data_IF_728682471005
#
_entry.id   IF_728682471005
#
_cell.length_a   1.000
_cell.length_b   1.000
_cell.length_c   1.000
_cell.angle_alpha   90.00
_cell.angle_beta   90.00
_cell.angle_gamma   90.00
#
_symmetry.space_group_name_H-M   'P 1'
#
loop_
_entity.id
_entity.type
_entity.pdbx_description
1 polymer ?
#
# COMPACT_ATOMS: atom_id res chain seq x y z
N UNK A 1 60.28 -5.64 36.38
CA UNK A 1 60.70 -4.07 36.49
C UNK A 1 59.57 -3.20 36.38
N UNK A 2 58.99 -2.57 37.42
CA UNK A 2 59.29 -1.25 37.70
C UNK A 2 58.78 -0.38 36.91
N UNK A 3 57.45 0.25 37.14
CA UNK A 3 57.43 1.59 37.63
C UNK A 3 55.77 2.02 37.94
N UNK A 4 55.43 2.07 39.44
CA UNK A 4 54.26 2.77 39.36
C UNK A 4 54.73 4.36 39.47
N UNK A 5 53.79 5.29 39.14
CA UNK A 5 53.42 6.49 39.71
C UNK A 5 52.47 7.09 39.94
N UNK A 6 51.81 7.12 41.38
CA UNK A 6 50.77 8.06 41.82
C UNK A 6 51.07 9.19 41.90
N UNK A 7 50.49 10.21 41.84
CA UNK A 7 50.11 11.88 42.54
C UNK A 7 49.12 12.38 42.42
N UNK A 8 48.23 12.07 43.41
CA UNK A 8 47.94 13.16 44.39
C UNK A 8 46.79 14.38 44.21
N UNK A 9 45.52 14.40 44.75
CA UNK A 9 45.44 14.88 45.72
C UNK A 9 45.06 16.81 45.25
N UNK A 10 43.72 17.11 45.38
CA UNK A 10 43.30 18.40 44.83
C UNK A 10 42.27 18.75 45.62
N UNK A 11 41.28 18.61 46.70
CA UNK A 11 40.56 19.19 47.23
C UNK A 11 40.34 20.60 47.58
N UNK A 12 38.80 20.96 46.42
CA UNK A 12 38.85 22.85 47.22
C UNK A 12 37.42 22.60 47.25
N UNK A 13 36.88 23.19 48.34
CA UNK A 13 35.78 23.17 49.22
C UNK A 13 35.34 24.70 49.00
N UNK A 14 33.70 24.61 48.76
CA UNK A 14 32.63 25.70 49.57
C UNK A 14 32.18 26.69 48.34
N UNK A 15 31.21 26.81 47.72
CA UNK A 15 29.86 27.40 48.20
C UNK A 15 28.75 27.63 48.07
N UNK A 16 27.69 26.92 48.77
CA UNK A 16 26.45 27.04 48.53
C UNK A 16 26.14 28.36 48.32
N UNK A 17 25.60 28.59 47.05
CA UNK A 17 24.34 29.76 46.70
C UNK A 17 22.53 29.26 46.75
N UNK A 18 22.19 28.68 47.38
CA UNK A 18 20.38 28.96 46.87
C UNK A 18 20.05 29.98 46.66
N UNK A 19 19.58 30.08 45.17
CA UNK A 19 18.80 30.99 44.38
C UNK A 19 17.92 30.09 43.85
N UNK A 20 16.52 30.19 45.14
CA UNK A 20 15.25 30.03 44.41
C UNK A 20 14.76 31.24 43.29
N UNK A 21 14.86 30.29 41.79
CA UNK A 21 14.25 30.83 40.44
C UNK A 21 13.15 30.79 40.52
N UNK A 22 12.04 31.67 40.21
CA UNK A 22 10.65 30.93 39.50
C UNK A 22 10.59 29.39 38.20
N UNK A 23 10.05 28.66 38.44
CA UNK A 23 9.76 27.45 37.92
C UNK A 23 8.97 28.45 37.05
N UNK A 24 9.52 28.55 35.72
CA UNK A 24 8.71 29.09 34.52
C UNK A 24 7.94 27.69 33.97
N UNK A 25 7.04 27.50 34.16
CA UNK A 25 6.66 26.26 32.86
C UNK A 25 6.56 26.73 31.34
N UNK A 26 7.77 26.05 30.71
CA UNK A 26 8.18 26.27 29.26
C UNK A 26 6.94 25.56 28.93
N UNK A 27 6.23 26.11 28.02
CA UNK A 27 4.90 25.26 27.65
C UNK A 27 5.74 24.95 26.25
N UNK A 28 6.05 23.57 26.20
CA UNK A 28 6.73 22.99 24.73
C UNK A 28 5.53 23.18 24.06
N UNK A 29 5.92 23.80 23.71
CA UNK A 29 5.38 23.63 21.75
C UNK A 29 5.65 22.41 21.44
N UNK A 30 4.06 21.90 20.87
CA UNK A 30 4.01 20.63 20.16
C UNK A 30 4.86 20.87 19.21
N UNK A 31 5.62 19.81 18.53
CA UNK A 31 6.21 20.26 16.77
C UNK A 31 5.22 20.35 15.97
N UNK A 32 5.42 21.00 15.27
CA UNK A 32 4.37 21.93 14.20
C UNK A 32 4.96 20.29 13.28
N UNK A 33 4.00 20.12 12.58
CA UNK A 33 4.14 18.96 11.90
C UNK A 33 4.76 19.24 10.63
N UNK A 34 5.46 18.97 9.87
CA UNK A 34 6.62 19.44 8.64
C UNK A 34 5.42 19.78 8.10
N UNK A 35 5.52 21.16 7.61
CA UNK A 35 4.67 21.77 6.57
C UNK A 35 5.58 21.16 5.45
N UNK A 36 4.76 20.48 4.59
CA UNK A 36 4.91 19.47 2.85
C UNK A 36 5.42 20.84 2.51
N UNK A 37 6.93 20.99 2.52
CA UNK A 37 7.53 21.49 1.52
C UNK A 37 7.55 21.03 -0.34
N UNK A 38 6.63 21.34 -0.86
CA UNK A 38 6.73 21.19 -2.30
C UNK A 38 8.48 20.53 -2.38
N UNK A 39 8.08 19.21 -3.00
CA UNK A 39 9.49 18.30 -3.06
C UNK A 39 10.15 19.50 -4.35
N UNK A 40 11.01 19.63 -4.19
CA UNK A 40 12.35 19.85 -5.55
C UNK A 40 11.98 18.42 -6.64
N UNK A 41 11.86 17.49 -6.45
CA UNK A 41 11.50 16.66 -7.03
C UNK A 41 9.81 16.72 -8.11
N UNK A 42 8.89 17.16 -7.62
CA UNK A 42 7.71 17.36 -8.08
C UNK A 42 8.01 18.69 -9.35
N UNK A 43 8.99 19.44 -8.76
CA UNK A 43 9.08 20.72 -10.04
C UNK A 43 10.09 19.52 -11.51
N UNK A 44 10.86 19.04 -11.12
CA UNK A 44 12.02 18.69 -11.88
C UNK A 44 11.01 16.83 -12.90
N UNK A 45 10.08 16.92 -12.10
CA UNK A 45 9.37 15.45 -12.67
C UNK A 45 8.38 16.65 -13.69
N UNK A 46 7.93 17.73 -13.19
CA UNK A 46 6.91 18.21 -13.77
C UNK A 46 7.32 19.13 -15.27
N UNK A 47 8.60 19.27 -15.13
CA UNK A 47 9.43 20.04 -16.56
C UNK A 47 9.85 18.79 -17.26
N UNK A 48 10.08 17.31 -16.98
CA UNK A 48 10.37 16.60 -17.66
C UNK A 48 9.26 15.95 -18.52
N UNK A 49 8.00 16.26 -17.78
CA UNK A 49 7.03 15.95 -18.36
C UNK A 49 6.32 17.27 -20.04
N UNK A 50 6.91 18.03 -19.26
CA UNK A 50 6.56 18.90 -20.19
C UNK A 50 7.48 19.11 -21.90
N UNK A 51 9.36 18.73 -21.79
CA UNK A 51 9.97 18.31 -22.12
C UNK A 51 9.04 17.33 -23.19
N UNK A 52 8.74 16.42 -22.72
CA UNK A 52 8.12 15.35 -23.11
C UNK A 52 6.84 15.42 -24.29
N UNK A 53 5.74 16.12 -23.59
CA UNK A 53 5.01 16.86 -24.43
C UNK A 53 5.10 17.79 -25.48
N UNK A 54 6.66 18.53 -25.20
CA UNK A 54 6.97 19.40 -26.36
C UNK A 54 7.49 18.65 -27.17
N UNK A 55 7.51 16.82 -27.66
CA UNK A 55 8.24 15.90 -28.42
C UNK A 55 9.78 16.76 -28.21
N UNK A 56 10.14 17.37 -27.01
CA UNK A 56 11.54 17.45 -26.78
C UNK A 56 12.17 15.82 -26.12
N UNK A 57 12.67 15.16 -27.16
CA UNK A 57 12.84 13.57 -26.56
C UNK A 57 13.97 13.33 -25.70
N UNK A 58 15.10 14.06 -26.62
CA UNK A 58 16.18 13.48 -25.90
C UNK A 58 16.58 14.47 -24.71
N UNK A 59 15.74 15.57 -24.40
CA UNK A 59 15.98 16.68 -23.59
C UNK A 59 15.27 15.63 -22.22
N UNK A 60 13.92 15.45 -22.87
CA UNK A 60 12.76 14.92 -21.81
C UNK A 60 13.85 13.55 -21.00
N UNK A 61 14.59 12.31 -21.82
CA UNK A 61 15.22 11.47 -21.86
C UNK A 61 16.32 11.86 -20.71
N UNK A 62 17.37 12.87 -20.95
CA UNK A 62 18.71 13.09 -20.09
C UNK A 62 17.87 13.67 -18.72
N UNK A 63 16.76 14.38 -18.51
CA UNK A 63 16.11 14.69 -17.46
C UNK A 63 15.34 13.37 -16.91
N UNK A 64 14.91 12.71 -16.98
CA UNK A 64 14.25 11.56 -16.72
C UNK A 64 15.45 10.60 -16.32
N UNK A 65 16.58 10.79 -16.86
CA UNK A 65 17.56 9.52 -16.46
C UNK A 65 18.37 10.29 -15.25
N UNK A 66 18.06 11.52 -14.80
CA UNK A 66 19.07 12.27 -13.77
C UNK A 66 18.13 11.90 -12.73
N UNK A 67 17.02 11.71 -12.96
CA UNK A 67 15.90 11.65 -11.73
C UNK A 67 16.00 10.14 -11.24
N UNK A 68 15.56 9.18 -12.38
CA UNK A 68 16.10 7.63 -11.93
C UNK A 68 16.94 7.74 -11.29
N UNK A 69 18.67 8.33 -11.75
CA UNK A 69 19.63 7.51 -11.08
C UNK A 69 20.05 8.50 -9.58
N UNK A 70 19.92 9.62 -9.65
CA UNK A 70 19.68 10.58 -8.67
C UNK A 70 18.67 11.54 -7.78
N UNK A 71 17.44 10.82 -8.26
CA UNK A 71 16.48 11.42 -8.10
C UNK A 71 16.35 10.89 -5.97
N UNK A 72 15.90 11.73 -5.28
CA UNK A 72 16.02 11.14 -3.47
C UNK A 72 14.12 11.97 -2.95
N UNK A 73 13.76 10.79 -2.38
CA UNK A 73 12.73 10.99 -1.94
C UNK A 73 11.24 11.32 -2.36
N UNK A 74 11.07 10.47 -3.97
CA UNK A 74 10.58 10.45 -5.05
C UNK A 74 9.20 10.09 -4.21
N UNK A 75 8.10 10.56 -4.34
CA UNK A 75 6.88 9.60 -3.97
C UNK A 75 6.64 8.60 -5.28
N UNK A 76 5.56 7.77 -5.14
CA UNK A 76 5.37 6.62 -5.58
C UNK A 76 4.96 7.13 -7.13
N UNK A 77 4.18 7.83 -7.21
CA UNK A 77 3.29 8.87 -8.44
C UNK A 77 4.67 9.31 -9.51
N UNK A 78 5.65 10.46 -8.74
CA UNK A 78 6.41 10.77 -9.36
C UNK A 78 7.58 9.56 -10.06
N UNK A 79 7.91 8.31 -9.36
CA UNK A 79 8.77 7.50 -9.75
C UNK A 79 8.47 7.07 -10.69
N UNK A 80 7.07 6.74 -11.27
CA UNK A 80 5.91 5.71 -12.07
C UNK A 80 6.35 6.67 -13.16
N UNK A 81 6.29 8.09 -13.07
CA UNK A 81 6.01 8.80 -14.01
C UNK A 81 7.21 9.63 -14.80
N UNK A 82 8.18 8.93 -14.00
CA UNK A 82 10.01 9.57 -14.32
C UNK A 82 10.17 8.23 -15.11
N UNK A 83 10.10 7.04 -14.98
CA UNK A 83 10.73 5.95 -15.31
C UNK A 83 9.24 5.56 -16.35
N UNK A 84 7.76 5.92 -16.66
CA UNK A 84 6.97 5.85 -18.04
C UNK A 84 8.15 7.17 -19.37
N UNK A 85 8.14 8.13 -18.63
CA UNK A 85 8.83 8.93 -19.52
C UNK A 85 10.09 8.27 -20.46
N UNK A 86 10.90 8.07 -18.83
CA UNK A 86 12.18 7.34 -19.26
C UNK A 86 12.15 6.12 -20.65
N UNK A 87 11.17 5.25 -20.43
CA UNK A 87 11.00 4.35 -21.31
C UNK A 87 10.72 4.02 -22.64
N UNK A 88 9.45 5.15 -22.65
CA UNK A 88 9.21 5.75 -23.74
C UNK A 88 9.94 6.52 -24.69
N UNK A 89 10.78 7.41 -24.04
CA UNK A 89 12.27 8.56 -24.52
C UNK A 89 13.27 7.15 -25.22
N UNK A 90 13.80 6.53 -24.47
CA UNK A 90 14.37 5.15 -25.11
C UNK A 90 14.05 4.52 -26.29
N UNK A 91 12.84 4.40 -26.35
CA UNK A 91 12.21 3.36 -27.27
C UNK A 91 11.86 4.87 -28.24
N UNK A 92 11.92 5.74 -28.53
CA UNK A 92 11.64 6.86 -29.52
C UNK A 92 12.84 6.88 -30.04
N UNK A 93 14.41 7.51 -29.34
CA UNK A 93 15.33 7.36 -28.84
C UNK A 93 16.33 6.24 -29.97
N UNK A 94 15.53 5.12 -29.91
CA UNK A 94 15.84 3.84 -30.95
C UNK A 94 16.96 3.46 -29.91
N UNK A 95 16.86 3.15 -28.54
CA UNK A 95 17.53 2.74 -27.32
C UNK A 95 16.88 1.47 -26.82
N UNK A 96 16.60 0.48 -27.25
CA UNK A 96 15.87 -0.63 -27.49
C UNK A 96 16.02 -1.23 -26.03
N UNK A 97 17.33 -1.76 -25.45
CA UNK A 97 17.61 -2.40 -24.47
C UNK A 97 17.57 -1.47 -22.66
N UNK A 98 17.37 -0.17 -23.02
CA UNK A 98 17.48 0.79 -22.08
C UNK A 98 15.88 0.88 -22.01
N UNK A 99 15.13 0.89 -23.01
CA UNK A 99 13.61 1.29 -23.04
C UNK A 99 12.92 -0.31 -22.07
N UNK A 100 13.83 -1.20 -22.85
CA UNK A 100 13.16 -2.47 -22.01
C UNK A 100 13.64 -2.67 -20.60
N UNK A 101 14.94 -2.05 -20.42
CA UNK A 101 15.28 -2.18 -18.67
C UNK A 101 14.21 -1.00 -17.94
N UNK A 102 13.84 0.18 -18.74
CA UNK A 102 13.37 1.18 -18.05
C UNK A 102 12.07 0.75 -18.13
N UNK A 103 11.51 -0.02 -18.80
CA UNK A 103 9.79 -0.92 -18.56
C UNK A 103 9.68 -2.05 -17.54
N UNK A 104 11.24 -2.57 -17.58
CA UNK A 104 11.04 -3.18 -16.29
C UNK A 104 10.91 -2.78 -15.01
N UNK A 105 11.73 -1.79 -14.77
CA UNK A 105 11.48 -1.14 -13.52
C UNK A 105 10.36 -0.59 -13.41
N UNK A 106 9.53 0.13 -14.30
CA UNK A 106 8.28 0.46 -14.20
C UNK A 106 7.39 -0.24 -14.09
N UNK A 107 7.58 -1.76 -14.67
CA UNK A 107 6.22 -2.65 -14.36
C UNK A 107 6.97 -3.29 -12.57
N UNK A 108 7.96 -2.98 -12.27
CA UNK A 108 8.21 -3.23 -11.12
C UNK A 108 7.59 -2.70 -9.85
N UNK A 109 7.35 -0.71 -9.89
CA UNK A 109 6.41 -0.22 -9.34
C UNK A 109 5.32 0.02 -9.63
N UNK A 110 4.76 -0.23 -10.88
CA UNK A 110 3.16 -0.36 -11.24
C UNK A 110 3.00 -1.58 -12.21
N UNK A 111 2.76 -2.79 -11.60
CA UNK A 111 2.98 -4.06 -12.23
C UNK A 111 1.35 -4.24 -13.19
N UNK A 112 0.60 -2.75 -13.04
CA UNK A 112 -0.90 -2.75 -14.01
C UNK A 112 -0.51 -2.40 -14.80
N UNK A 113 0.87 -1.88 -15.29
CA UNK A 113 0.89 -0.68 -16.00
C UNK A 113 0.74 -1.34 -17.62
N UNK A 114 0.02 -0.56 -18.32
CA UNK A 114 -0.07 -1.08 -20.02
C UNK A 114 0.32 0.77 -20.68
N UNK A 115 0.99 0.44 -21.52
CA UNK A 115 0.97 1.29 -22.98
C UNK A 115 0.39 1.22 -23.46
N UNK A 116 -0.09 2.86 -24.23
CA UNK A 116 -0.89 2.94 -24.86
C UNK A 116 -1.01 2.71 -26.04
N UNK A 117 -2.29 1.73 -26.88
CA UNK A 117 -1.38 1.19 -27.62
C UNK A 117 -1.37 1.68 -29.32
N UNK A 118 -1.96 3.20 -29.18
CA UNK A 118 -1.47 3.75 -30.55
C UNK A 118 -0.29 4.16 -30.59
N UNK A 119 0.71 3.79 -29.10
CA UNK A 119 2.31 3.99 -29.55
C UNK A 119 2.62 2.81 -30.63
N UNK A 120 4.02 3.28 -31.27
CA UNK A 120 4.22 2.47 -31.88
C UNK A 120 5.01 1.33 -31.55
N UNK A 121 5.54 0.40 -32.90
CA UNK A 121 6.09 -0.61 -32.32
C UNK A 121 7.25 -0.84 -31.77
N UNK A 122 8.04 0.34 -31.84
CA UNK A 122 8.93 0.69 -31.10
C UNK A 122 9.17 1.08 -29.51
N UNK A 123 7.72 1.06 -29.36
CA UNK A 123 7.74 1.94 -27.54
C UNK A 123 7.04 0.27 -26.97
N UNK A 124 5.83 -0.54 -28.09
CA UNK A 124 5.55 -1.71 -27.73
C UNK A 124 6.42 -2.51 -27.17
N UNK A 125 7.08 -3.00 -28.85
CA UNK A 125 8.48 -4.13 -27.89
C UNK A 125 8.93 -3.98 -27.23
N UNK A 126 10.01 -3.19 -26.69
CA UNK A 126 10.65 -3.59 -25.54
C UNK A 126 9.83 -3.49 -24.35
N UNK A 127 8.47 -2.65 -24.05
CA UNK A 127 7.48 -3.18 -23.15
C UNK A 127 6.80 -4.72 -23.13
N UNK A 128 6.68 -5.15 -24.28
CA UNK A 128 6.35 -6.58 -24.30
C UNK A 128 6.91 -7.67 -23.48
N UNK A 129 8.31 -7.48 -24.31
CA UNK A 129 9.61 -8.27 -23.32
C UNK A 129 10.08 -7.95 -22.09
N UNK A 130 9.77 -6.87 -21.46
CA UNK A 130 9.39 -6.73 -20.30
C UNK A 130 8.19 -6.86 -19.45
N UNK A 131 7.33 -7.24 -19.83
CA UNK A 131 6.48 -7.99 -19.35
C UNK A 131 6.67 -9.78 -19.22
N UNK A 132 7.54 -9.80 -20.35
CA UNK A 132 7.94 -11.43 -20.90
C UNK A 132 8.67 -11.78 -19.41
N UNK A 133 9.55 -10.93 -19.39
CA UNK A 133 10.82 -10.88 -18.41
C UNK A 133 10.19 -11.12 -16.80
N UNK A 134 8.80 -10.28 -16.92
CA UNK A 134 8.13 -10.34 -15.00
C UNK A 134 7.31 -11.46 -14.94
N UNK A 135 6.79 -12.20 -16.24
CA UNK A 135 6.24 -14.05 -16.46
C UNK A 135 7.28 -14.35 -16.02
N UNK A 136 8.81 -14.79 -16.64
CA UNK A 136 9.24 -15.58 -16.15
C UNK A 136 9.89 -15.88 -14.81
N UNK A 137 9.81 -13.96 -14.15
CA UNK A 137 10.38 -14.40 -12.73
C UNK A 137 9.30 -15.02 -11.60
N UNK A 138 7.79 -15.21 -12.20
CA UNK A 138 6.80 -16.09 -11.29
C UNK A 138 6.12 -15.39 -10.05
N UNK A 139 7.26 -14.39 -9.78
CA UNK A 139 6.22 -13.41 -8.24
C UNK A 139 6.16 -12.08 -8.78
N UNK A 140 5.29 -11.17 -8.64
CA UNK A 140 5.01 -10.12 -8.94
C UNK A 140 6.00 -9.39 -7.09
N UNK A 141 6.81 -7.93 -7.55
CA UNK A 141 6.59 -7.47 -6.95
C UNK A 141 5.43 -6.66 -6.33
N UNK A 142 5.80 -6.29 -4.79
CA UNK A 142 4.38 -5.68 -3.78
C UNK A 142 4.59 -5.43 -2.72
N UNK A 143 3.60 -4.69 -2.41
CA UNK A 143 3.63 -4.64 -0.73
C UNK A 143 1.97 -4.65 -0.25
N UNK A 144 2.05 -5.88 0.47
CA UNK A 144 0.69 -5.86 1.05
C UNK A 144 0.65 -5.43 2.55
N UNK A 145 -0.47 -4.81 2.95
CA UNK A 145 -0.76 -4.81 5.23
C UNK A 145 -2.07 -5.21 5.00
N UNK A 146 -2.27 -5.90 5.84
CA UNK A 146 -3.62 -6.36 7.16
C UNK A 146 -3.44 -5.96 8.27
N UNK A 147 -4.44 -5.11 8.97
CA UNK A 147 -4.92 -4.87 10.18
C UNK A 147 -5.80 -5.79 10.78
N UNK A 148 -5.10 -6.22 12.01
CA UNK A 148 -6.05 -6.90 12.84
C UNK A 148 -6.50 -5.73 14.04
N UNK A 149 -7.41 -5.39 14.62
CA UNK A 149 -7.75 -4.58 15.48
C UNK A 149 -9.00 -5.23 16.35
N UNK A 150 -8.56 -5.34 17.80
CA UNK A 150 -9.57 -5.64 18.70
C UNK A 150 -9.85 -4.84 19.78
N UNK A 151 -11.05 -4.06 20.22
CA UNK A 151 -11.20 -3.28 21.05
C UNK A 151 -10.65 -2.97 22.64
N UNK A 152 -10.31 -4.47 23.11
CA UNK A 152 -9.28 -4.42 24.25
C UNK A 152 -8.09 -4.54 24.30
N UNK A 153 -7.44 -5.12 23.09
CA UNK A 153 -6.47 -5.51 23.01
C UNK A 153 -5.28 -5.11 22.26
N UNK A 154 -3.80 -4.71 22.43
CA UNK A 154 -3.21 -4.34 21.44
C UNK A 154 -3.47 -4.99 20.07
N UNK A 155 -3.52 -4.07 19.23
CA UNK A 155 -3.94 -4.05 17.18
C UNK A 155 -2.62 -5.10 16.99
N UNK A 156 -2.75 -5.23 15.67
CA UNK A 156 -1.47 -5.88 14.62
C UNK A 156 -1.35 -5.41 13.39
N UNK A 157 -0.73 -4.97 12.79
CA UNK A 157 -0.13 -4.30 11.27
C UNK A 157 0.73 -5.56 10.73
N UNK A 158 0.11 -6.02 9.66
CA UNK A 158 0.93 -6.72 9.12
C UNK A 158 1.48 -6.81 8.06
N UNK A 159 2.37 -6.37 7.96
CA UNK A 159 3.31 -6.03 6.22
C UNK A 159 4.05 -7.31 5.36
N UNK A 160 3.46 -7.84 4.50
CA UNK A 160 4.40 -8.48 3.51
C UNK A 160 4.78 -7.70 2.97
N UNK A 161 6.13 -7.94 2.00
CA UNK A 161 6.99 -7.39 1.07
C UNK A 161 7.30 -8.11 -0.12
N UNK A 162 7.10 -8.30 -1.05
CA UNK A 162 7.69 -9.40 -2.58
C UNK A 162 8.59 -8.31 -3.11
N UNK A 163 9.44 -8.85 -3.13
CA UNK A 163 10.74 -7.83 -3.51
C UNK A 163 11.99 -8.84 -4.37
N UNK A 164 11.21 -9.68 -5.47
CA UNK A 164 12.49 -10.60 -5.87
C UNK A 164 13.76 -9.73 -6.72
N UNK A 165 13.87 -8.71 -6.37
CA UNK A 165 15.09 -7.71 -7.31
C UNK A 165 15.50 -7.05 -6.15
N UNK A 166 14.73 -6.83 -5.13
CA UNK A 166 15.90 -6.53 -3.69
C UNK A 166 16.41 -5.34 -3.20
N UNK A 167 15.11 -4.33 -4.16
CA UNK A 167 15.57 -3.03 -4.59
C UNK A 167 14.72 -2.68 -3.37
N UNK A 168 14.25 -2.70 -2.52
CA UNK A 168 13.51 -2.17 -1.17
C UNK A 168 14.45 -2.59 -0.20
N UNK A 169 15.23 -1.07 0.29
CA UNK A 169 15.73 -1.06 1.58
C UNK A 169 15.17 -1.30 3.11
N UNK A 170 13.91 -0.33 2.92
CA UNK A 170 13.19 -0.83 4.44
C UNK A 170 11.24 -0.37 3.74
N UNK A 171 10.43 -0.37 4.93
CA UNK A 171 9.14 -0.31 4.85
C UNK A 171 8.94 0.53 5.95
N UNK A 172 8.36 1.93 5.66
CA UNK A 172 7.86 2.66 6.52
C UNK A 172 5.71 2.39 6.74
N UNK A 173 5.43 2.28 8.42
CA UNK A 173 3.93 2.04 8.59
C UNK A 173 4.11 3.19 8.76
N UNK A 174 2.48 3.97 9.19
CA UNK A 174 1.95 4.73 9.59
C UNK A 174 0.64 4.65 10.05
N UNK A 175 0.52 4.76 11.22
CA UNK A 175 -0.85 4.61 11.76
C UNK A 175 -1.49 5.79 12.84
N UNK A 176 -2.50 5.45 13.14
CA UNK A 176 -3.00 6.84 14.39
C UNK A 176 -4.68 6.24 14.45
N UNK A 177 -4.95 6.48 15.40
CA UNK A 177 -6.46 6.15 15.69
C UNK A 177 -7.47 7.33 15.76
N UNK A 178 -8.18 6.78 14.68
CA UNK A 178 -9.50 8.15 14.47
C UNK A 178 -8.82 8.92 12.97
N UNK A 179 -9.58 10.12 12.46
CA UNK A 179 -9.56 10.54 11.50
C UNK A 179 -8.37 11.15 11.43
N UNK A 180 -8.30 12.07 12.53
CA UNK A 180 -7.35 13.44 12.29
C UNK A 180 -6.08 13.14 13.54
N UNK A 181 -5.10 14.09 13.24
CA UNK A 181 -3.91 13.93 14.32
C UNK A 181 -2.96 13.12 13.32
N UNK A 182 -1.68 13.44 14.41
CA UNK A 182 -0.38 13.27 13.64
C UNK A 182 -0.01 11.11 13.61
N UNK A 183 0.12 10.83 12.73
CA UNK A 183 0.78 9.43 12.51
C UNK A 183 1.72 9.35 13.38
N UNK A 184 1.42 7.68 13.84
CA UNK A 184 2.76 7.52 14.23
C UNK A 184 3.94 6.66 13.53
N UNK A 185 4.67 6.57 13.80
CA UNK A 185 5.98 5.92 12.29
C UNK A 185 6.69 5.20 12.96
N UNK A 186 6.84 4.08 11.95
CA UNK A 186 7.32 3.17 12.23
C UNK A 186 8.25 2.46 11.52
N UNK A 187 9.23 1.87 11.01
CA UNK A 187 10.13 1.59 10.17
C UNK A 187 10.31 -0.24 10.68
N UNK A 188 10.13 -1.01 9.73
CA UNK A 188 10.20 -2.47 10.01
C UNK A 188 11.29 -2.82 8.28
N UNK A 189 11.61 -4.18 8.61
CA UNK A 189 12.84 -5.27 8.11
C UNK A 189 11.66 -5.61 6.36
N UNK A 190 12.27 -5.25 5.49
CA UNK A 190 11.79 -6.24 4.68
C UNK A 190 11.37 -7.90 4.81
N UNK A 191 10.62 -8.05 3.94
CA UNK A 191 10.10 -9.73 4.97
C UNK A 191 8.61 -9.92 4.56
N UNK A 192 8.21 -10.80 4.92
CA UNK A 192 7.07 -11.97 4.80
C UNK A 192 6.44 -11.63 6.25
N UNK A 193 5.38 -10.78 6.27
CA UNK A 193 4.25 -11.17 7.09
C UNK A 193 4.73 -10.49 8.83
N UNK A 194 5.53 -9.51 8.29
CA UNK A 194 6.26 -8.53 9.28
C UNK A 194 4.99 -8.09 10.42
N UNK A 195 5.29 -7.87 11.57
CA UNK A 195 4.18 -7.53 12.67
C UNK A 195 4.47 -6.29 13.35
N UNK A 196 3.80 -5.00 13.03
CA UNK A 196 3.51 -3.82 13.85
C UNK A 196 2.74 -4.17 14.65
N UNK A 197 3.48 -3.51 16.01
CA UNK A 197 2.08 -3.31 17.33
C UNK A 197 1.39 -2.17 17.47
N UNK A 198 0.17 -2.42 17.29
CA UNK A 198 -0.51 -1.00 16.78
C UNK A 198 -1.39 -1.07 18.86
N UNK A 199 -1.28 0.06 19.60
CA UNK A 199 -1.63 -0.08 20.72
C UNK A 199 -2.92 0.12 20.57
N UNK A 200 -3.44 -0.09 22.38
CA UNK A 200 -5.38 -0.39 22.33
C UNK A 200 -5.81 0.77 22.06
N UNK A 201 -6.71 0.53 21.66
CA UNK A 201 -7.87 1.42 20.96
C UNK A 201 -7.78 2.81 21.88
N UNK A 202 -7.98 3.65 22.03
CA UNK A 202 -8.44 4.94 22.59
C UNK A 202 -9.41 5.01 23.03
N UNK A 203 -10.30 5.40 23.86
CA UNK A 203 -11.98 5.61 24.73
C UNK A 203 -12.26 6.33 23.51
N UNK A 204 -13.57 5.33 22.79
CA UNK A 204 -14.61 6.33 21.80
C UNK A 204 -13.94 6.12 20.35
N UNK A 205 -13.29 6.02 20.07
CA UNK A 205 -12.01 5.40 18.59
C UNK A 205 -12.21 4.51 18.63
N UNK A 206 -13.21 4.08 17.64
CA UNK A 206 -12.96 2.70 16.86
C UNK A 206 -12.31 2.45 15.13
N UNK A 207 -11.99 3.90 14.91
CA UNK A 207 -11.38 3.36 13.47
C UNK A 207 -9.71 3.73 13.87
N UNK A 208 -9.19 2.78 12.87
CA UNK A 208 -7.69 3.15 13.29
C UNK A 208 -7.30 3.27 10.97
N UNK A 209 -6.81 4.50 10.74
CA UNK A 209 -6.04 4.98 10.20
C UNK A 209 -4.38 4.45 10.05
N UNK A 210 -4.07 3.76 8.65
CA UNK A 210 -2.57 3.34 8.51
C UNK A 210 -2.71 3.32 7.11
N UNK A 211 -1.33 3.53 6.82
CA UNK A 211 -0.46 3.23 5.54
C UNK A 211 0.70 2.32 5.79
N UNK A 212 1.20 2.30 4.41
CA UNK A 212 2.62 1.54 4.25
C UNK A 212 3.52 2.11 2.88
N UNK A 213 4.78 2.54 3.10
CA UNK A 213 5.23 2.50 1.86
C UNK A 213 6.71 1.86 1.67
N UNK A 214 7.11 0.96 0.87
CA UNK A 214 8.62 0.32 0.35
C UNK A 214 9.13 1.67 -0.11
N UNK A 215 10.52 1.97 0.33
CA UNK A 215 11.20 2.66 -0.19
C UNK A 215 13.01 1.53 -0.37
N UNK A 216 13.38 2.46 -1.67
CA UNK A 216 14.61 2.44 -1.51
C UNK A 216 16.12 3.28 -0.94
N UNK A 217 17.02 2.74 -1.25
CA UNK A 217 18.46 3.17 -0.51
C UNK A 217 18.29 4.48 -0.97
N UNK A 218 17.33 5.56 -1.70
CA UNK A 218 17.18 6.90 -2.08
C UNK A 218 15.92 7.36 -1.09
N UNK A 219 15.49 7.15 -0.55
CA UNK A 219 13.86 7.09 0.37
C UNK A 219 12.66 7.24 -1.06
N UNK A 220 13.18 7.06 -2.32
CA UNK A 220 12.13 6.89 -3.26
C UNK A 220 10.82 5.75 -2.44
N UNK A 221 9.52 6.25 -2.69
CA UNK A 221 8.85 5.54 -2.57
C UNK A 221 8.16 4.48 -3.90
N UNK A 222 8.92 2.68 -3.69
CA UNK A 222 8.61 2.20 -4.79
C UNK A 222 7.78 1.82 -4.70
N UNK A 223 6.56 1.28 -3.73
CA UNK A 223 5.54 0.79 -2.86
C UNK A 223 4.78 1.53 -2.17
N UNK A 224 3.58 1.83 -2.45
CA UNK A 224 2.61 2.60 -1.57
C UNK A 224 1.17 1.87 -0.84
N UNK A 225 0.56 1.45 0.07
CA UNK A 225 -0.73 1.28 0.52
C UNK A 225 -1.26 2.38 1.52
N UNK A 226 -1.93 2.92 0.40
CA UNK A 226 -2.25 4.83 1.49
C UNK A 226 -1.34 5.37 1.72
N UNK A 227 -1.56 6.61 2.00
CA UNK A 227 -0.58 7.45 2.63
C UNK A 227 -1.30 8.40 3.22
N UNK A 228 -0.53 9.15 4.18
CA UNK A 228 -0.79 9.82 5.19
C UNK A 228 -2.01 11.14 4.69
N UNK A 229 -2.21 11.43 3.02
CA UNK A 229 -3.53 12.39 3.24
C UNK A 229 -4.43 11.00 2.99
N UNK A 230 -4.10 9.96 2.38
CA UNK A 230 -5.62 9.28 2.04
C UNK A 230 -5.33 7.84 2.65
N UNK A 231 -5.22 7.88 4.08
CA UNK A 231 -4.84 6.05 4.49
C UNK A 231 -6.05 4.90 4.28
N UNK A 232 -5.48 3.90 4.64
CA UNK A 232 -6.45 3.30 4.02
C UNK A 232 -7.14 3.08 6.25
N UNK A 233 -8.49 2.49 5.93
CA UNK A 233 -8.91 2.36 7.55
C UNK A 233 -9.07 0.99 7.54
N UNK A 234 -8.87 0.62 9.37
CA UNK A 234 -10.17 -0.82 9.63
C UNK A 234 -10.55 0.02 10.75
N UNK A 235 -11.50 -0.91 11.15
CA UNK A 235 -12.12 -0.59 12.45
C UNK A 235 -12.07 -2.06 13.59
N UNK A 236 -12.37 -1.38 14.52
CA UNK A 236 -12.29 -2.33 15.77
C UNK A 236 -13.74 -3.23 15.64
N UNK A 237 -13.34 -4.26 15.61
CA UNK A 237 -14.21 -5.63 15.38
C UNK A 237 -15.04 -5.22 16.71
N UNK A 238 -16.29 -4.75 16.79
CA UNK A 238 -17.04 -4.87 17.56
C UNK A 238 -17.19 -6.53 18.29
N UNK A 239 -16.98 -6.51 19.68
CA UNK A 239 -17.23 -7.79 20.42
C UNK A 239 -18.52 -8.36 20.01
N UNK A 240 -19.10 -9.07 19.29
CA UNK A 240 -20.65 -9.71 19.52
C UNK A 240 -21.32 -9.29 21.16
N UNK A 241 -22.20 -8.46 21.31
CA UNK A 241 -22.11 -8.66 22.32
C UNK A 241 -22.74 -9.76 22.78
N UNK A 242 -22.58 -10.08 24.01
CA UNK A 242 -22.45 -11.38 24.65
C UNK A 242 -24.05 -11.71 24.60
N UNK A 243 -24.19 -12.52 23.82
CA UNK A 243 -25.69 -12.88 24.13
C UNK A 243 -26.08 -12.77 25.49
N UNK A 244 -27.28 -11.99 25.77
CA UNK A 244 -27.85 -11.87 27.20
C UNK A 244 -27.90 -13.15 27.74
N UNK A 245 -27.18 -13.30 28.58
CA UNK A 245 -27.11 -14.27 29.53
C UNK A 245 -28.51 -14.51 29.55
N UNK A 246 -29.23 -16.48 28.90
CA UNK A 246 -30.75 -16.49 29.10
C UNK A 246 -30.52 -16.54 30.53
N UNK A 247 -31.93 -15.23 31.12
CA UNK A 247 -32.57 -15.65 31.96
C UNK A 247 -33.00 -16.54 32.10
N UNK A 248 -33.10 -18.00 32.76
CA UNK A 248 -33.89 -18.94 32.66
C UNK A 248 -34.90 -19.03 33.39
N UNK A 249 -35.97 -17.95 33.30
CA UNK A 249 -37.27 -17.58 33.52
C UNK A 249 -38.35 -18.37 32.66
N UNK A 250 -38.83 -19.70 33.02
CA UNK A 250 -39.33 -20.88 32.74
C UNK A 250 -40.22 -20.17 31.86
N UNK A 251 -40.46 -20.74 30.57
CA UNK A 251 -42.16 -21.01 30.03
C UNK A 251 -41.64 -21.74 28.78
N UNK A 252 -42.52 -23.37 28.97
CA UNK A 252 -42.26 -24.31 28.22
C UNK A 252 -42.45 -24.50 26.88
N UNK A 253 -42.58 -23.17 25.67
CA UNK A 253 -43.23 -22.95 25.05
C UNK A 253 -43.08 -23.83 23.49
N UNK A 254 -41.40 -23.92 23.83
CA UNK A 254 -40.60 -24.57 22.69
C UNK A 254 -40.34 -26.45 22.95
N UNK A 255 -40.82 -26.82 24.38
CA UNK A 255 -41.10 -28.33 24.60
C UNK A 255 -42.49 -28.69 23.97
N UNK A 256 -43.49 -28.48 23.49
CA UNK A 256 -44.58 -28.57 23.09
C UNK A 256 -44.18 -29.23 21.06
N UNK A 257 -44.69 -30.38 21.01
CA UNK A 257 -44.09 -31.18 19.77
C UNK A 257 -45.64 -30.91 18.89
N UNK A 258 -46.36 -30.13 19.14
CA UNK A 258 -47.15 -28.96 18.03
C UNK A 258 -46.10 -27.91 17.35
N UNK A 259 -45.57 -27.51 18.32
CA UNK A 259 -44.90 -26.31 18.09
C UNK A 259 -43.67 -26.16 16.70
N UNK A 260 -43.07 -27.94 17.45
CA UNK A 260 -41.99 -28.05 16.17
C UNK A 260 -43.05 -28.61 15.20
N UNK A 261 -43.75 -29.15 14.95
CA UNK A 261 -44.93 -29.68 13.66
C UNK A 261 -45.10 -28.69 12.83
N UNK A 262 -45.69 -27.64 13.60
CA UNK A 262 -46.04 -26.38 12.83
C UNK A 262 -44.79 -25.59 11.99
N UNK A 263 -43.49 -25.60 12.76
CA UNK A 263 -42.39 -25.37 11.94
C UNK A 263 -41.99 -26.01 10.82
N UNK A 264 -41.76 -27.23 11.26
CA UNK A 264 -41.65 -28.26 10.14
C UNK A 264 -42.20 -27.83 8.75
N UNK A 265 -43.98 -27.82 8.57
CA UNK A 265 -44.62 -27.64 7.68
C UNK A 265 -44.17 -26.11 6.71
N UNK A 266 -44.07 -25.27 7.60
CA UNK A 266 -43.58 -23.76 6.93
C UNK A 266 -42.06 -23.84 6.52
N UNK A 267 -41.34 -24.79 7.03
CA UNK A 267 -39.76 -24.33 6.80
C UNK A 267 -39.95 -25.84 5.17
N UNK A 268 -40.65 -26.44 4.94
CA UNK A 268 -40.97 -27.64 3.99
C UNK A 268 -41.61 -26.97 3.03
N UNK A 269 -42.63 -26.21 2.98
CA UNK A 269 -43.54 -25.32 1.77
C UNK A 269 -42.87 -24.15 1.63
N UNK A 270 -42.03 -23.52 2.47
CA UNK A 270 -41.09 -22.00 1.69
C UNK A 270 -39.77 -22.81 1.02
N UNK A 271 -39.25 -23.78 1.61
CA UNK A 271 -38.04 -24.55 0.49
C UNK A 271 -38.93 -24.84 -0.83
N UNK A 272 -40.22 -25.69 -0.79
CA UNK A 272 -40.15 -25.88 -2.25
C UNK A 272 -40.70 -24.51 -3.15
N UNK A 273 -41.67 -23.68 -2.69
CA UNK A 273 -42.50 -22.63 -3.18
C UNK A 273 -40.54 -21.49 -3.89
N UNK A 274 -39.85 -21.19 -3.03
CA UNK A 274 -38.37 -20.88 -3.13
C UNK A 274 -38.09 -21.69 -4.27
N UNK A 275 -37.61 -22.77 -4.57
CA UNK A 275 -37.29 -23.35 -5.58
C UNK A 275 -37.67 -23.39 -6.70
N UNK A 276 -38.88 -23.27 -7.00
CA UNK A 276 -39.79 -23.28 -8.09
C UNK A 276 -39.98 -22.11 -8.65
N UNK A 277 -39.75 -20.81 -7.40
CA UNK A 277 -39.71 -19.63 -8.09
C UNK A 277 -38.52 -19.10 -8.57
N UNK A 278 -37.19 -19.57 -8.51
CA UNK A 278 -35.87 -19.06 -8.21
C UNK A 278 -35.31 -20.17 -9.37
N UNK A 279 -35.87 -20.87 -9.98
CA UNK A 279 -34.96 -21.94 -10.75
C UNK A 279 -34.86 -21.41 -11.81
N UNK A 280 -33.57 -21.31 -12.43
CA UNK A 280 -32.81 -20.67 -13.68
C UNK A 280 -33.13 -21.23 -14.64
N UNK A 281 -34.15 -21.13 -15.80
CA UNK A 281 -34.52 -21.00 -16.89
C UNK A 281 -33.29 -22.09 -17.76
N UNK A 282 -33.55 -23.47 -18.19
CA UNK A 282 -32.81 -24.13 -19.01
C UNK A 282 -31.90 -23.10 -19.80
N UNK A 283 -30.59 -23.05 -20.34
CA UNK A 283 -30.12 -22.56 -20.89
C UNK A 283 -30.35 -22.26 -22.36
N UNK A 284 -30.49 -21.43 -22.96
CA UNK A 284 -30.74 -21.11 -24.23
C UNK A 284 -29.87 -21.72 -24.95
N UNK A 285 -29.87 -22.79 -25.83
CA UNK A 285 -28.38 -22.76 -26.60
C UNK A 285 -28.62 -21.87 -27.81
N UNK A 286 -27.63 -21.21 -28.12
CA UNK A 286 -27.41 -19.99 -29.09
C UNK A 286 -26.56 -20.97 -29.94
N UNK A 287 -27.34 -21.46 -30.79
CA UNK A 287 -26.86 -21.98 -32.42
C UNK A 287 -25.94 -20.97 -33.01
N UNK A 288 -24.88 -20.91 -32.56
CA UNK A 288 -23.48 -19.74 -33.23
C UNK A 288 -23.58 -20.58 -34.76
N UNK A 289 -23.67 -20.11 -35.72
CA UNK A 289 -23.73 -20.04 -37.24
C UNK A 289 -22.72 -19.31 -37.32
N UNK A 290 -21.03 -20.21 -37.45
CA UNK A 290 -20.12 -18.99 -37.87
C UNK A 290 -20.63 -18.82 -39.59
N UNK A 291 -20.51 -17.57 -40.06
CA UNK A 291 -21.04 -17.15 -41.38
C UNK A 291 -19.07 -16.43 -41.77
N UNK A 292 -18.47 -17.62 -42.16
CA UNK A 292 -17.52 -16.62 -43.25
C UNK A 292 -17.81 -16.12 -44.34
N UNK A 293 -17.78 -14.40 -43.86
CA UNK A 293 -18.07 -13.94 -44.87
C UNK A 293 -16.53 -13.64 -46.06
N UNK A 294 -16.33 -14.35 -46.49
CA UNK A 294 -15.50 -14.21 -47.63
C UNK A 294 -15.68 -13.66 -48.35
N UNK A 295 -15.06 -11.83 -48.67
CA UNK A 295 -15.75 -10.57 -49.59
C UNK A 295 -15.70 -11.47 -50.67
N UNK A 296 -15.91 -10.56 -52.10
CA UNK A 296 -16.76 -10.94 -53.45
C UNK A 296 -16.09 -12.02 -54.25
N UNK A 297 -14.97 -12.81 -53.60
CA UNK A 297 -14.44 -14.26 -54.28
C UNK A 297 -15.14 -15.31 -53.31
N UNK A 298 -15.31 -16.16 -53.83
CA UNK A 298 -15.94 -17.92 -53.40
C UNK A 298 -14.59 -18.35 -53.00
N UNK A 299 -14.55 -18.40 -51.70
CA UNK A 299 -13.40 -19.53 -51.27
C UNK A 299 -13.90 -21.15 -52.12
N UNK A 300 -12.22 -21.51 -52.45
CA UNK A 300 -12.50 -22.88 -52.75
C UNK A 300 -13.05 -24.18 -52.08
#
# INVERSE_FOLDING_TARGET
>A
MVGVRARAVGAVALSALLALGPVGSSAQAAPKAPAERPAPAATEVAAVEQQYAKLDYEQANVGAERLAQRGRGLSHDELVRTYKVLAVTHAVLDHAEQAKDAFIALLTFEPSYAVDPNLGPKVQTPFLEARGFWRAQGAKPGLEISAVVRGTEPGTLRVTTRDPTRVVRAVTVGFRWGSTGAFTLGTVAVGDGVAVEVPTAPAGKARLDYYAQAVDERDNVLFEIGRAAVPRSAFVEARPAAAPAKTEEGSSLFASPIFWLATAAVVAGGATAGYFAFRPGPPVAATYKPSLECGAARCP
#
